data_IF_631672559095
#
_entry.id   IF_631672559095
#
_cell.length_a   1.000
_cell.length_b   1.000
_cell.length_c   1.000
_cell.angle_alpha   90.00
_cell.angle_beta   90.00
_cell.angle_gamma   90.00
#
_symmetry.space_group_name_H-M   'P 1'
#
loop_
_entity.id
_entity.type
_entity.pdbx_description
1 polymer ?
#
# COMPACT_ATOMS: atom_id res chain seq x y z
N UNK A 1 -41.68 47.60 -1.41
CA UNK A 1 -41.85 46.11 -1.45
C UNK A 1 -40.56 45.33 -0.84
N UNK A 2 -40.86 44.80 0.36
CA UNK A 2 -39.36 43.88 0.75
C UNK A 2 -39.60 42.63 -0.06
N UNK A 3 -38.80 42.24 -0.62
CA UNK A 3 -37.75 40.88 -1.21
C UNK A 3 -37.82 39.96 -0.71
N UNK A 4 -38.59 38.64 -0.09
CA UNK A 4 -38.26 37.64 0.70
C UNK A 4 -37.20 36.85 0.50
N UNK A 5 -36.29 36.89 1.31
CA UNK A 5 -35.27 35.94 0.68
C UNK A 5 -35.68 34.17 0.80
N UNK A 6 -35.73 34.07 0.16
CA UNK A 6 -35.89 31.98 0.51
C UNK A 6 -34.83 31.40 0.75
N UNK A 7 -34.60 31.15 2.21
CA UNK A 7 -33.34 30.88 2.46
C UNK A 7 -33.81 29.08 2.32
N UNK A 8 -32.62 28.86 1.30
CA UNK A 8 -31.84 27.36 0.73
C UNK A 8 -31.46 26.98 2.50
N UNK A 9 -32.15 26.20 3.17
CA UNK A 9 -31.92 25.44 3.61
C UNK A 9 -31.00 23.82 2.89
N UNK A 10 -30.16 23.96 3.14
CA UNK A 10 -29.05 22.88 2.51
C UNK A 10 -29.46 21.57 3.59
N UNK A 11 -29.84 20.70 3.00
CA UNK A 11 -30.21 19.48 3.69
C UNK A 11 -28.77 19.02 4.07
N UNK A 12 -28.28 17.97 5.17
CA UNK A 12 -27.30 17.28 5.37
C UNK A 12 -27.01 16.65 4.59
N UNK A 13 -25.93 16.46 3.42
CA UNK A 13 -26.24 15.19 2.80
C UNK A 13 -25.42 14.64 3.94
N UNK A 14 -26.58 13.51 4.36
CA UNK A 14 -25.96 12.22 4.83
C UNK A 14 -25.19 11.15 4.09
N UNK A 15 -23.94 11.24 4.25
CA UNK A 15 -22.69 10.39 3.88
C UNK A 15 -23.65 9.09 3.89
N UNK A 16 -24.26 8.11 3.33
CA UNK A 16 -25.06 7.08 3.75
C UNK A 16 -23.14 5.94 3.35
N UNK A 17 -22.88 5.95 4.85
CA UNK A 17 -21.73 4.40 4.66
C UNK A 17 -22.58 3.36 4.61
N UNK A 18 -22.09 3.37 3.18
CA UNK A 18 -22.24 1.88 2.45
C UNK A 18 -21.49 0.88 3.59
N UNK A 19 -22.28 -0.49 3.38
CA UNK A 19 -21.33 -1.21 4.65
C UNK A 19 -20.07 -1.79 3.84
N UNK A 20 -18.80 -2.01 4.41
CA UNK A 20 -18.09 -2.45 3.83
C UNK A 20 -18.24 -3.52 4.09
N UNK A 21 -17.62 -4.60 2.44
CA UNK A 21 -17.58 -5.70 1.76
C UNK A 21 -16.45 -6.72 3.07
N UNK A 22 -16.63 -7.40 3.32
CA UNK A 22 -15.73 -8.07 4.26
C UNK A 22 -14.15 -8.37 3.11
N UNK A 23 -13.15 -8.51 3.73
CA UNK A 23 -11.62 -8.72 2.94
C UNK A 23 -11.16 -9.66 3.59
N UNK A 24 -10.67 -10.48 3.06
CA UNK A 24 -9.22 -11.16 3.74
C UNK A 24 -8.04 -11.03 3.98
N UNK A 25 -7.01 -11.37 4.56
CA UNK A 25 -6.08 -10.71 4.75
C UNK A 25 -5.05 -10.19 3.60
N UNK A 26 -5.05 -10.20 2.65
CA UNK A 26 -4.78 -10.27 1.04
C UNK A 26 -5.22 -8.49 0.93
N UNK A 27 -6.55 -7.95 1.03
CA UNK A 27 -7.33 -7.51 1.16
C UNK A 27 -8.70 -8.04 -0.13
N UNK A 28 -8.46 -8.85 -0.56
CA UNK A 28 -9.29 -9.86 -1.55
C UNK A 28 -10.93 -9.48 -0.74
N UNK A 29 -11.81 -8.84 -1.72
CA UNK A 29 -13.24 -8.79 -1.55
C UNK A 29 -13.63 -10.16 -1.14
N UNK A 30 -14.34 -10.44 -0.15
CA UNK A 30 -15.16 -11.77 0.34
C UNK A 30 -16.82 -11.96 0.05
N UNK A 31 -17.23 -12.55 0.08
CA UNK A 31 -18.52 -13.08 0.50
C UNK A 31 -19.20 -11.74 1.19
N UNK A 32 -20.64 -11.31 1.20
CA UNK A 32 -20.87 -10.52 2.47
C UNK A 32 -21.46 -11.02 3.45
N UNK A 33 -21.84 -12.15 3.46
CA UNK A 33 -21.51 -13.33 4.87
C UNK A 33 -20.37 -13.58 5.39
N UNK A 34 -19.18 -13.36 4.72
CA UNK A 34 -18.03 -14.02 5.48
C UNK A 34 -17.50 -12.85 6.51
N UNK A 35 -16.60 -13.64 7.37
CA UNK A 35 -15.92 -13.13 8.45
C UNK A 35 -15.26 -11.99 7.77
N UNK A 36 -14.89 -10.65 7.89
CA UNK A 36 -14.01 -10.24 7.62
C UNK A 36 -12.40 -10.21 8.48
N UNK A 37 -11.52 -10.85 7.49
CA UNK A 37 -10.13 -10.92 8.73
C UNK A 37 -9.14 -10.17 8.18
N UNK A 38 -9.12 -8.87 7.43
CA UNK A 38 -8.41 -7.82 7.40
C UNK A 38 -8.25 -6.91 8.39
N UNK A 39 -7.32 -6.99 9.00
CA UNK A 39 -7.30 -5.85 10.53
C UNK A 39 -6.45 -4.85 9.80
N UNK A 40 -6.70 -3.82 9.68
CA UNK A 40 -6.06 -2.23 9.61
C UNK A 40 -6.01 -1.39 10.71
N UNK A 41 -5.18 -0.60 10.93
CA UNK A 41 -5.01 0.46 11.82
C UNK A 41 -5.68 1.98 10.93
N UNK A 42 -5.92 2.73 11.98
CA UNK A 42 -6.39 3.52 11.03
C UNK A 42 -5.56 4.98 10.65
N UNK A 43 -4.78 4.57 9.73
CA UNK A 43 -3.70 5.06 9.11
C UNK A 43 -3.96 6.62 9.21
N UNK A 44 -5.08 7.10 8.71
CA UNK A 44 -5.63 8.81 8.41
C UNK A 44 -5.34 9.36 9.50
N UNK A 45 -5.78 8.95 10.89
CA UNK A 45 -5.75 9.48 11.95
C UNK A 45 -4.38 9.27 12.73
N UNK A 46 -3.38 8.75 11.90
CA UNK A 46 -2.02 8.90 12.16
C UNK A 46 -0.78 9.21 12.05
N UNK A 47 0.10 10.07 12.56
CA UNK A 47 1.42 10.95 11.77
C UNK A 47 1.65 10.13 10.89
N UNK A 48 2.63 11.15 9.66
CA UNK A 48 3.40 9.89 8.70
C UNK A 48 4.69 9.27 9.54
N UNK A 49 5.25 9.61 10.19
CA UNK A 49 6.43 8.86 11.07
C UNK A 49 5.78 7.32 11.87
N UNK A 50 4.74 7.58 12.30
CA UNK A 50 3.86 6.63 12.67
C UNK A 50 3.51 5.86 11.65
N UNK A 51 2.72 6.07 10.16
CA UNK A 51 2.23 5.21 9.47
C UNK A 51 3.79 4.18 8.55
N UNK A 52 4.61 5.21 8.49
CA UNK A 52 6.51 4.81 8.35
C UNK A 52 6.23 3.66 9.18
N UNK A 53 6.34 3.99 10.39
CA UNK A 53 7.07 2.40 11.55
C UNK A 53 6.08 1.28 11.09
N UNK A 54 4.60 1.77 10.59
CA UNK A 54 3.58 0.99 10.58
C UNK A 54 3.86 -0.14 9.80
N UNK A 55 4.04 0.51 8.53
CA UNK A 55 4.33 0.01 6.98
C UNK A 55 5.48 -0.87 7.00
N UNK A 56 6.52 -0.46 7.68
CA UNK A 56 7.76 -1.27 7.62
C UNK A 56 7.51 -2.71 8.67
N UNK A 57 6.72 -2.06 10.11
CA UNK A 57 6.50 -3.56 10.45
C UNK A 57 5.61 -4.45 10.04
N UNK A 58 4.60 -4.30 9.22
CA UNK A 58 3.86 -4.98 8.28
C UNK A 58 4.95 -6.02 7.58
N UNK A 59 5.45 -5.36 6.74
CA UNK A 59 6.21 -5.63 5.60
C UNK A 59 7.48 -6.22 6.25
N UNK A 60 8.38 -6.72 7.25
CA UNK A 60 8.91 -7.23 8.29
C UNK A 60 8.42 -8.58 8.89
N UNK A 61 6.71 -8.33 8.62
CA UNK A 61 6.10 -9.59 9.28
C UNK A 61 5.43 -10.26 8.43
N UNK A 62 5.38 -9.88 7.28
CA UNK A 62 4.63 -10.66 6.14
C UNK A 62 3.02 -9.93 5.94
N UNK A 63 3.43 -8.68 6.40
CA UNK A 63 1.77 -8.31 5.97
C UNK A 63 1.56 -7.55 5.35
N UNK A 64 1.60 -8.04 3.70
CA UNK A 64 2.18 -7.42 3.02
C UNK A 64 0.89 -6.26 2.61
N UNK A 65 -0.69 -6.43 2.73
CA UNK A 65 -1.66 -5.42 2.62
C UNK A 65 -1.71 -4.42 3.22
N UNK A 66 -1.61 -4.68 4.42
CA UNK A 66 -1.54 -3.24 5.71
C UNK A 66 -0.29 -2.84 5.30
N UNK A 67 0.58 -3.21 5.08
CA UNK A 67 2.05 -2.13 4.53
C UNK A 67 1.96 -1.16 3.62
N UNK A 68 1.31 -2.22 2.66
CA UNK A 68 1.09 -0.95 1.21
C UNK A 68 0.21 0.33 2.06
N UNK A 69 -1.64 -0.15 2.38
CA UNK A 69 -2.34 1.12 2.82
C UNK A 69 -1.37 1.91 3.95
N UNK A 70 -0.36 1.54 4.98
CA UNK A 70 -0.30 2.45 5.59
C UNK A 70 0.58 3.32 4.66
N UNK A 71 1.63 3.06 3.68
CA UNK A 71 2.83 3.78 3.09
C UNK A 71 1.83 4.51 2.09
N UNK A 72 0.64 4.22 1.64
CA UNK A 72 -0.09 4.77 0.56
C UNK A 72 -0.63 6.05 1.82
N UNK A 73 -1.10 6.33 2.77
CA UNK A 73 -1.43 7.51 3.74
C UNK A 73 -0.30 8.09 3.65
N UNK A 74 1.16 7.14 3.80
CA UNK A 74 2.04 8.14 4.28
C UNK A 74 2.47 8.82 3.10
N UNK A 75 2.56 8.78 1.80
CA UNK A 75 2.39 9.50 0.21
C UNK A 75 1.36 10.25 0.35
N UNK A 76 0.40 9.88 0.80
CA UNK A 76 -0.79 11.10 0.76
C UNK A 76 0.03 12.37 1.36
N UNK A 77 0.10 11.94 2.89
CA UNK A 77 0.76 12.83 3.71
C UNK A 77 1.88 13.82 3.44
N UNK A 78 2.64 13.02 2.87
CA UNK A 78 3.92 13.54 2.21
C UNK A 78 3.42 14.50 1.00
N UNK A 79 2.31 14.46 0.30
CA UNK A 79 2.68 15.53 -0.76
C UNK A 79 2.85 16.81 -1.02
N UNK A 80 3.70 17.12 -1.58
CA UNK A 80 4.33 18.34 -1.88
C UNK A 80 5.69 18.64 -1.05
N UNK A 81 5.94 17.71 -0.66
CA UNK A 81 7.33 17.33 -0.16
C UNK A 81 8.36 16.18 -1.04
N UNK A 82 9.88 16.57 -0.67
CA UNK A 82 10.90 15.73 -1.76
C UNK A 82 10.08 14.34 -1.20
N UNK A 83 9.62 13.80 0.08
CA UNK A 83 9.74 12.45 0.29
C UNK A 83 8.69 11.81 -0.01
N UNK A 84 7.66 12.33 -1.05
CA UNK A 84 6.09 11.67 -1.51
C UNK A 84 6.25 10.67 -2.93
N UNK A 85 7.53 10.79 -3.43
CA UNK A 85 7.70 9.91 -4.59
C UNK A 85 8.62 8.96 -3.95
N UNK A 86 9.46 9.15 -2.48
CA UNK A 86 9.51 7.93 -1.55
C UNK A 86 8.73 6.76 -1.40
N UNK A 87 7.80 7.35 -0.75
CA UNK A 87 6.76 6.66 0.22
C UNK A 87 5.97 5.80 -0.77
N UNK A 88 5.46 6.73 -2.40
CA UNK A 88 4.74 6.31 -3.36
C UNK A 88 5.47 4.82 -3.66
N UNK A 89 6.79 4.20 -3.48
CA UNK A 89 7.51 3.48 -4.04
C UNK A 89 7.57 2.69 -3.31
N UNK A 90 7.62 2.87 -1.95
CA UNK A 90 7.47 2.09 -0.57
C UNK A 90 6.10 1.12 -0.76
N UNK A 91 5.15 1.97 -0.98
CA UNK A 91 3.37 1.50 -1.12
C UNK A 91 3.55 0.66 -2.48
N UNK A 92 4.25 1.04 -3.44
CA UNK A 92 4.11 -0.04 -4.51
C UNK A 92 4.64 -1.22 -4.45
N UNK A 93 6.16 -1.63 -3.87
CA UNK A 93 6.64 -2.56 -3.16
C UNK A 93 5.39 -3.35 -2.61
N UNK A 94 4.83 -2.83 -1.95
CA UNK A 94 3.60 -3.12 -0.75
C UNK A 94 2.69 -4.01 -1.37
N UNK A 95 2.32 -2.96 -2.40
CA UNK A 95 1.23 -3.57 -3.60
C UNK A 95 1.94 -4.76 -4.59
N UNK A 96 3.20 -4.87 -4.92
CA UNK A 96 3.82 -5.66 -5.70
C UNK A 96 3.62 -6.83 -4.79
N UNK A 97 4.06 -7.23 -3.50
CA UNK A 97 4.30 -8.31 -3.22
C UNK A 97 2.74 -8.77 -2.94
N UNK A 98 1.51 -7.85 -2.50
CA UNK A 98 -0.05 -8.37 -2.47
C UNK A 98 0.05 -9.12 -3.97
N UNK A 99 0.68 -8.77 -4.88
CA UNK A 99 -0.18 -8.97 -5.92
C UNK A 99 0.54 -10.61 -6.21
N UNK A 100 1.62 -10.27 -6.03
CA UNK A 100 2.35 -11.83 -5.92
C UNK A 100 1.74 -12.82 -5.66
N UNK A 101 1.25 -12.41 -4.02
CA UNK A 101 0.76 -13.55 -3.20
C UNK A 101 -1.15 -14.23 -3.62
N UNK A 102 -1.59 -12.68 -4.82
CA UNK A 102 -2.79 -13.18 -5.25
C UNK A 102 -2.42 -14.31 -6.76
N UNK A 103 -1.58 -14.13 -7.19
CA UNK A 103 -1.27 -15.38 -7.55
C UNK A 103 -0.97 -14.08 -9.32
N UNK A 104 -1.27 -13.14 -9.13
CA UNK A 104 -1.01 -11.74 -10.89
C UNK A 104 0.75 -11.70 -10.40
N UNK A 105 0.75 -12.87 -11.77
CA UNK A 105 2.49 -12.46 -12.08
C UNK A 105 2.58 -11.01 -12.31
N UNK A 106 1.70 -10.62 -13.81
CA UNK A 106 2.33 -9.79 -14.06
C UNK A 106 1.86 -8.16 -13.91
N UNK A 107 0.99 -7.84 -12.44
CA UNK A 107 0.80 -6.99 -11.59
C UNK A 107 1.93 -7.03 -10.78
N UNK A 108 2.51 -8.06 -10.43
CA UNK A 108 3.69 -7.63 -9.22
C UNK A 108 4.81 -7.62 -10.03
N UNK A 109 5.21 -8.25 -10.80
CA UNK A 109 6.67 -7.59 -11.33
C UNK A 109 6.20 -6.03 -11.48
N UNK A 110 5.29 -5.69 -12.45
CA UNK A 110 5.27 -4.27 -13.28
C UNK A 110 5.31 -3.28 -11.46
N UNK A 111 4.42 -3.83 -10.72
CA UNK A 111 4.40 -2.71 -9.15
C UNK A 111 6.02 -2.50 -8.60
N UNK A 112 6.94 -3.98 -8.72
CA UNK A 112 7.89 -3.72 -7.73
C UNK A 112 9.12 -3.57 -8.64
N UNK A 113 9.02 -3.29 -10.04
CA UNK A 113 10.01 -2.30 -11.00
C UNK A 113 9.70 -0.79 -10.49
N UNK A 114 8.25 -0.86 -10.45
CA UNK A 114 7.98 0.85 -10.26
C UNK A 114 8.68 1.58 -9.16
N UNK A 115 8.14 0.37 -7.80
CA UNK A 115 8.53 0.96 -6.82
C UNK A 115 10.01 0.78 -6.58
N UNK A 116 10.17 -0.28 -7.24
CA UNK A 116 12.16 -0.07 -6.91
C UNK A 116 12.52 1.15 -7.76
N UNK A 117 12.31 1.46 -9.11
CA UNK A 117 12.90 2.69 -9.37
C UNK A 117 12.54 3.81 -8.74
N UNK A 118 11.31 4.39 -8.36
CA UNK A 118 11.23 5.29 -7.26
C UNK A 118 12.10 5.60 -6.21
N UNK A 119 12.61 4.02 -5.24
CA UNK A 119 12.78 4.12 -4.25
C UNK A 119 14.36 4.37 -4.64
N UNK A 120 14.96 3.54 -5.78
CA UNK A 120 16.34 3.68 -6.11
C UNK A 120 16.93 5.28 -6.72
N UNK A 121 15.90 6.30 -6.79
CA UNK A 121 15.98 7.67 -7.17
C UNK A 121 16.40 8.57 -5.82
N UNK A 122 16.14 8.00 -4.38
CA UNK A 122 16.81 8.80 -2.86
C UNK A 122 17.84 7.97 -2.68
N UNK A 123 19.31 8.91 -2.19
CA UNK A 123 20.45 8.23 -1.39
C UNK A 123 20.19 7.11 -0.55
N UNK A 124 21.40 6.23 -0.66
CA UNK A 124 21.39 5.34 0.51
C UNK A 124 21.08 5.62 1.89
N UNK A 125 21.04 5.02 2.88
CA UNK A 125 19.84 5.44 3.74
C UNK A 125 19.15 6.30 3.91
N UNK A 126 18.38 6.54 3.09
CA UNK A 126 17.35 7.77 2.92
C UNK A 126 16.11 7.53 4.08
N UNK A 127 15.91 7.96 4.68
CA UNK A 127 14.95 7.58 6.03
C UNK A 127 15.36 6.20 6.51
N UNK A 128 16.54 6.23 6.83
CA UNK A 128 16.84 4.86 7.51
C UNK A 128 16.86 3.61 6.25
N UNK A 129 16.52 3.60 5.40
CA UNK A 129 16.44 2.39 4.88
C UNK A 129 17.52 2.32 3.26
N UNK A 130 18.45 1.10 3.20
CA UNK A 130 19.03 0.82 2.55
C UNK A 130 18.27 0.04 0.71
N UNK A 131 18.61 1.94 0.45
CA UNK A 131 17.76 1.98 -0.86
C UNK A 131 18.19 1.35 -1.68
N UNK A 132 19.46 0.84 -2.02
CA UNK A 132 19.92 -0.42 -3.17
C UNK A 132 19.77 -1.29 -3.01
N UNK A 133 19.66 -1.75 -1.59
CA UNK A 133 19.34 -3.32 -1.34
C UNK A 133 17.74 -3.58 -1.52
N UNK A 134 16.96 -2.73 -1.16
CA UNK A 134 15.49 -2.75 -1.16
C UNK A 134 14.95 -2.87 -2.80
N UNK A 135 15.63 -1.81 -3.12
CA UNK A 135 14.72 -1.81 -4.77
C UNK A 135 15.83 -3.04 -5.31
N UNK A 136 17.10 -3.58 -5.16
CA UNK A 136 17.67 -4.75 -6.07
C UNK A 136 17.07 -5.94 -5.77
N UNK A 137 16.30 -6.23 -4.21
CA UNK A 137 15.81 -7.54 -4.12
C UNK A 137 14.50 -7.42 -4.97
N UNK A 138 13.76 -6.51 -5.04
CA UNK A 138 12.10 -6.11 -5.77
C UNK A 138 12.52 -6.30 -7.39
N UNK A 139 13.77 -5.96 -7.78
CA UNK A 139 13.85 -6.05 -9.28
C UNK A 139 14.11 -7.30 -9.56
N UNK A 140 15.21 -8.04 -9.07
CA UNK A 140 15.34 -9.59 -8.97
C UNK A 140 14.30 -10.65 -8.72
N UNK A 141 13.14 -10.49 -7.81
CA UNK A 141 11.91 -10.53 -7.60
C UNK A 141 10.71 -10.67 -8.49
N UNK A 142 11.28 -9.24 -9.46
CA UNK A 142 10.25 -9.46 -11.10
C UNK A 142 10.87 -10.17 -11.78
N UNK A 143 11.90 -9.89 -12.11
CA UNK A 143 13.24 -11.27 -12.96
C UNK A 143 12.52 -12.64 -12.33
N UNK A 144 12.80 -12.93 -11.51
CA UNK A 144 12.43 -14.40 -11.21
C UNK A 144 10.39 -14.86 -11.13
N UNK A 145 9.82 -13.66 -11.28
CA UNK A 145 8.38 -14.26 -11.95
C UNK A 145 8.45 -14.14 -12.84
N UNK A 146 8.66 -13.14 -13.53
CA UNK A 146 8.73 -13.44 -14.83
C UNK A 146 9.35 -14.29 -15.89
N UNK A 147 10.63 -14.89 -15.28
CA UNK A 147 10.91 -16.50 -15.93
C UNK A 147 10.59 -17.62 -15.02
N UNK A 148 10.03 -17.56 -14.47
CA UNK A 148 8.80 -18.95 -13.85
C UNK A 148 9.33 -19.65 -12.96
N UNK A 149 10.78 -18.57 -12.31
CA UNK A 149 11.55 -19.26 -10.89
C UNK A 149 10.63 -18.82 -9.86
N UNK A 150 9.89 -18.20 -9.54
CA UNK A 150 9.00 -18.15 -8.34
C UNK A 150 7.36 -18.00 -9.38
N UNK A 151 6.95 -18.60 -8.45
CA UNK A 151 5.53 -19.03 -8.79
C UNK A 151 4.48 -18.16 -7.78
N UNK A 152 3.38 -17.24 -8.98
CA UNK A 152 3.21 -16.36 -7.85
C UNK A 152 1.61 -17.58 -7.09
N UNK A 153 1.38 -16.70 -5.49
CA UNK A 153 0.51 -17.56 -4.94
C UNK A 153 0.50 -17.33 -3.75
N UNK A 154 -0.38 -17.98 -2.58
CA UNK A 154 0.16 -17.16 -1.06
C UNK A 154 1.42 -18.64 -0.34
N UNK A 155 1.79 -19.28 -1.58
CA UNK A 155 2.93 -20.52 -0.96
C UNK A 155 3.81 -19.90 -1.93
N UNK A 156 4.12 -18.49 -2.32
CA UNK A 156 4.80 -18.05 -3.07
C UNK A 156 6.20 -17.85 -2.55
N UNK A 157 7.82 -19.09 -2.64
CA UNK A 157 8.47 -18.68 -2.18
C UNK A 157 9.57 -17.40 -2.64
N UNK A 158 8.85 -16.44 -1.55
CA UNK A 158 10.06 -14.83 -1.65
C UNK A 158 10.13 -14.38 -0.02
N UNK A 159 11.45 -13.71 -0.12
CA UNK A 159 11.49 -13.32 1.28
C UNK A 159 12.36 -11.60 0.78
N UNK A 160 11.18 -10.86 1.15
CA UNK A 160 11.78 -9.45 1.37
C UNK A 160 12.73 -8.68 1.93
N UNK A 161 13.68 -8.13 2.07
CA UNK A 161 14.83 -7.54 2.72
C UNK A 161 13.89 -6.57 4.03
N UNK A 162 14.40 -6.70 4.55
CA UNK A 162 13.77 -6.04 5.94
C UNK A 162 14.61 -5.21 6.33
N UNK A 163 13.25 -3.85 6.18
CA UNK A 163 12.96 -2.54 5.99
C UNK A 163 13.29 -1.67 7.42
#
# INVERSE_FOLDING_TARGET
MPDEARGKTGRPTETRNKPERPRDHLGRPQPWDAENTLELEEFDALPLEENDRLGRGHLNAGRYFPAHEAWETAWKQARDTPDAEFYKGLSQLGAGYVHLMRGNAHGAAKLLRRGAGRVRGYPEGHRGVDTTRVAGAAEALADAVEQGRVTPGEDAAFEPPVI
#
